data_IF_870025616236
#
_entry.id   IF_870025616236
#
_cell.length_a   1.000
_cell.length_b   1.000
_cell.length_c   1.000
_cell.angle_alpha   90.00
_cell.angle_beta   90.00
_cell.angle_gamma   90.00
#
_symmetry.space_group_name_H-M   'P 1'
#
loop_
_entity.id
_entity.type
_entity.pdbx_description
1 polymer ?
#
# COMPACT_ATOMS: atom_id res chain seq x y z
N UNK A 1 -131.83 -57.50 -8.01
CA UNK A 1 -130.84 -56.98 -7.28
C UNK A 1 -130.01 -57.23 -6.96
N UNK A 2 -129.58 -58.21 -6.31
CA UNK A 2 -127.75 -58.91 -6.23
C UNK A 2 -126.65 -57.96 -7.24
N UNK A 3 -127.30 -58.51 -8.34
CA UNK A 3 -125.95 -57.74 -9.58
C UNK A 3 -125.85 -56.21 -9.65
N UNK A 4 -126.23 -55.21 -9.23
CA UNK A 4 -126.87 -54.03 -9.11
C UNK A 4 -125.88 -53.45 -7.81
N UNK A 5 -126.16 -54.24 -6.65
CA UNK A 5 -125.56 -54.09 -5.32
C UNK A 5 -123.87 -54.47 -5.65
N UNK A 6 -123.51 -55.29 -6.22
CA UNK A 6 -122.17 -55.70 -7.15
C UNK A 6 -120.98 -54.79 -8.00
N UNK A 7 -121.89 -54.49 -8.64
CA UNK A 7 -121.77 -52.87 -9.21
C UNK A 7 -121.43 -51.43 -8.93
N UNK A 8 -121.98 -51.38 -7.80
CA UNK A 8 -122.13 -50.13 -6.64
C UNK A 8 -120.77 -50.64 -5.54
N UNK A 9 -120.97 -51.75 -5.26
CA UNK A 9 -119.44 -51.79 -4.76
C UNK A 9 -118.54 -51.81 -5.20
N UNK A 10 -118.20 -52.53 -6.47
CA UNK A 10 -116.92 -52.76 -7.04
C UNK A 10 -116.63 -51.15 -8.06
N UNK A 11 -117.57 -50.64 -8.12
CA UNK A 11 -117.07 -48.84 -8.47
C UNK A 11 -116.55 -48.19 -7.57
N UNK A 12 -116.91 -48.14 -6.22
CA UNK A 12 -116.89 -47.95 -4.78
C UNK A 12 -115.24 -48.14 -4.53
N UNK A 13 -115.22 -49.57 -4.85
CA UNK A 13 -113.84 -50.16 -4.41
C UNK A 13 -112.81 -49.57 -5.09
N UNK A 14 -112.84 -48.93 -6.80
CA UNK A 14 -112.57 -48.12 -7.72
C UNK A 14 -112.02 -47.04 -7.59
N UNK A 15 -113.37 -46.21 -6.92
CA UNK A 15 -113.17 -44.94 -6.30
C UNK A 15 -112.29 -44.72 -4.97
N UNK A 16 -112.56 -46.05 -4.43
CA UNK A 16 -111.52 -45.42 -2.94
C UNK A 16 -110.06 -46.01 -3.44
N UNK A 17 -109.94 -46.66 -3.86
CA UNK A 17 -108.46 -47.11 -4.86
C UNK A 17 -107.82 -46.03 -5.23
N UNK A 18 -108.60 -45.10 -6.33
CA UNK A 18 -107.93 -43.91 -6.70
C UNK A 18 -107.93 -42.61 -6.20
N UNK A 19 -108.43 -43.09 -5.02
CA UNK A 19 -108.41 -41.83 -4.00
C UNK A 19 -107.07 -42.30 -3.10
N UNK A 20 -106.72 -43.35 -2.61
CA UNK A 20 -105.49 -43.76 -2.02
C UNK A 20 -104.36 -43.33 -3.19
N UNK A 21 -104.15 -44.17 -4.30
CA UNK A 21 -103.63 -43.61 -4.99
C UNK A 21 -103.18 -42.34 -5.23
N UNK A 22 -104.39 -41.03 -5.31
CA UNK A 22 -103.88 -40.01 -5.58
C UNK A 22 -103.29 -39.23 -4.23
N UNK A 23 -103.91 -40.12 -3.10
CA UNK A 23 -102.69 -39.50 -1.59
C UNK A 23 -101.54 -39.91 -1.61
N UNK A 24 -100.93 -41.17 -2.28
CA UNK A 24 -99.63 -41.62 -2.13
C UNK A 24 -98.75 -40.94 -2.88
N UNK A 25 -99.24 -40.09 -4.22
CA UNK A 25 -98.93 -39.67 -5.34
C UNK A 25 -98.36 -38.25 -4.66
N UNK A 26 -99.74 -37.78 -3.75
CA UNK A 26 -99.70 -36.26 -3.31
C UNK A 26 -98.55 -36.31 -2.60
N UNK A 27 -98.55 -37.13 -1.55
CA UNK A 27 -97.74 -37.54 -0.53
C UNK A 27 -96.21 -37.31 -1.22
N UNK A 28 -96.13 -38.62 -2.09
CA UNK A 28 -94.71 -38.36 -2.83
C UNK A 28 -94.24 -37.53 -3.70
N UNK A 29 -94.81 -36.49 -4.04
CA UNK A 29 -95.03 -35.34 -4.56
C UNK A 29 -94.15 -34.36 -3.85
N UNK A 30 -95.08 -34.10 -2.36
CA UNK A 30 -94.74 -33.36 -1.27
C UNK A 30 -93.21 -33.91 -0.61
N UNK A 31 -93.21 -35.03 -0.37
CA UNK A 31 -91.69 -35.45 0.28
C UNK A 31 -90.58 -34.95 -0.65
N UNK A 32 -90.64 -35.19 -2.29
CA UNK A 32 -90.18 -34.80 -3.43
C UNK A 32 -89.81 -33.39 -3.68
N UNK A 33 -90.76 -32.52 -3.22
CA UNK A 33 -89.88 -30.69 -2.81
C UNK A 33 -89.64 -30.45 -1.76
N UNK A 34 -89.86 -31.50 -0.77
CA UNK A 34 -89.03 -31.23 0.27
C UNK A 34 -87.42 -31.24 0.66
N UNK A 35 -87.18 -32.62 -0.11
CA UNK A 35 -86.16 -32.94 -0.45
C UNK A 35 -85.45 -32.14 -1.60
N UNK A 36 -85.70 -31.78 -2.35
CA UNK A 36 -85.35 -30.94 -3.67
C UNK A 36 -85.20 -29.90 -2.62
N UNK A 37 -86.01 -28.81 -1.88
CA UNK A 37 -85.97 -28.18 -0.94
C UNK A 37 -84.55 -27.63 0.10
N UNK A 38 -84.31 -29.03 0.06
CA UNK A 38 -83.27 -29.19 1.07
C UNK A 38 -81.70 -29.20 0.81
N UNK A 39 -82.20 -30.29 -0.68
CA UNK A 39 -80.59 -30.12 -1.64
C UNK A 39 -80.60 -28.72 -1.62
N UNK A 40 -81.78 -27.64 -2.41
CA UNK A 40 -81.22 -26.46 -2.40
C UNK A 40 -80.89 -25.71 -2.04
N UNK A 41 -81.05 -25.69 -0.07
CA UNK A 41 -81.00 -25.30 0.96
C UNK A 41 -79.09 -25.42 1.10
N UNK A 42 -78.45 -26.91 1.34
CA UNK A 42 -77.62 -27.76 1.76
C UNK A 42 -76.60 -26.82 0.38
N UNK A 43 -77.12 -26.83 -1.31
CA UNK A 43 -76.45 -26.42 -2.38
C UNK A 43 -75.67 -25.10 -1.86
N UNK A 44 -76.51 -24.00 -1.90
CA UNK A 44 -76.38 -22.66 -1.02
C UNK A 44 -76.15 -22.43 0.58
N UNK A 45 -76.07 -23.23 1.20
CA UNK A 45 -74.84 -23.39 2.03
C UNK A 45 -73.56 -23.37 1.78
N UNK A 46 -73.25 -24.63 1.17
CA UNK A 46 -72.42 -24.93 0.66
C UNK A 46 -71.52 -23.75 -0.06
N UNK A 47 -72.47 -22.98 -1.26
CA UNK A 47 -71.84 -22.26 -2.17
C UNK A 47 -71.38 -21.00 -1.19
N UNK A 48 -71.91 -20.14 -0.27
CA UNK A 48 -71.74 -19.07 0.57
C UNK A 48 -70.60 -19.27 1.55
N UNK A 49 -70.56 -20.78 2.01
CA UNK A 49 -69.41 -21.57 2.55
C UNK A 49 -67.89 -20.68 1.83
N UNK A 50 -68.07 -21.44 0.59
CA UNK A 50 -66.84 -21.62 -0.27
C UNK A 50 -66.75 -19.83 -0.44
N UNK A 51 -67.45 -19.26 -1.14
CA UNK A 51 -67.32 -17.59 -0.89
C UNK A 51 -67.10 -17.22 0.05
N UNK A 52 -67.35 -17.63 1.29
CA UNK A 52 -66.81 -17.17 2.77
C UNK A 52 -65.23 -17.29 2.93
N UNK A 53 -64.91 -18.73 2.60
CA UNK A 53 -63.36 -18.95 2.95
C UNK A 53 -62.53 -18.59 1.71
N UNK A 54 -63.04 -18.47 0.63
CA UNK A 54 -62.25 -17.65 -0.41
C UNK A 54 -61.38 -16.38 -0.68
N UNK A 55 -63.00 -15.55 0.33
CA UNK A 55 -62.62 -13.87 0.86
C UNK A 55 -61.94 -14.13 1.77
N UNK A 56 -61.76 -15.33 2.87
CA UNK A 56 -61.23 -14.85 4.29
C UNK A 56 -59.45 -15.48 3.51
N UNK A 57 -58.81 -16.54 2.52
CA UNK A 57 -57.63 -16.80 2.09
C UNK A 57 -57.17 -15.39 1.50
N UNK A 58 -58.18 -15.20 0.50
CA UNK A 58 -58.05 -13.24 -0.33
C UNK A 58 -57.45 -12.14 1.08
N UNK A 59 -58.27 -12.06 1.94
CA UNK A 59 -57.67 -10.76 2.91
C UNK A 59 -56.41 -11.65 3.58
N UNK A 60 -56.42 -12.86 4.21
CA UNK A 60 -54.88 -13.76 4.89
C UNK A 60 -53.67 -13.09 3.06
N UNK A 61 -53.75 -13.49 2.16
CA UNK A 61 -52.94 -12.88 1.09
C UNK A 61 -52.77 -11.58 1.07
N UNK A 62 -53.74 -10.30 1.36
CA UNK A 62 -53.57 -9.36 1.09
C UNK A 62 -52.99 -8.58 2.35
N UNK A 63 -53.09 -9.23 3.17
CA UNK A 63 -52.49 -8.80 4.50
C UNK A 63 -51.01 -9.12 4.90
N UNK A 64 -50.92 -10.23 4.37
CA UNK A 64 -49.57 -10.90 4.23
C UNK A 64 -48.60 -9.86 3.49
N UNK A 65 -49.37 -9.62 2.02
CA UNK A 65 -48.36 -8.64 1.21
C UNK A 65 -48.64 -7.28 1.45
N UNK A 66 -49.10 -7.13 2.34
CA UNK A 66 -49.02 -5.83 2.62
C UNK A 66 -47.80 -5.34 3.67
N UNK A 67 -47.84 -6.47 4.70
CA UNK A 67 -46.83 -6.89 5.92
C UNK A 67 -45.20 -7.03 4.87
N UNK A 68 -45.50 -7.35 3.94
CA UNK A 68 -44.03 -7.78 3.46
C UNK A 68 -43.61 -6.29 2.57
N UNK A 69 -44.51 -5.75 1.92
CA UNK A 69 -44.14 -4.43 1.27
C UNK A 69 -43.62 -3.68 2.45
N UNK A 70 -44.48 -3.07 3.70
CA UNK A 70 -44.02 -2.93 4.90
C UNK A 70 -42.64 -3.00 5.60
N UNK A 71 -42.70 -3.89 5.38
CA UNK A 71 -41.22 -4.48 6.17
C UNK A 71 -39.85 -4.38 4.68
N UNK A 72 -40.31 -4.36 3.78
CA UNK A 72 -39.09 -4.00 2.35
C UNK A 72 -38.81 -2.84 2.56
N UNK A 73 -39.91 -1.72 2.91
CA UNK A 73 -39.66 -0.12 2.67
C UNK A 73 -39.35 0.14 4.20
N UNK A 74 -39.28 -0.23 5.41
CA UNK A 74 -38.55 -0.48 6.84
C UNK A 74 -37.17 -0.77 6.39
N UNK A 75 -36.74 -1.99 5.56
CA UNK A 75 -35.67 -2.38 5.90
C UNK A 75 -34.88 -0.89 4.41
N UNK A 76 -35.20 -1.00 3.34
CA UNK A 76 -34.79 0.65 2.38
C UNK A 76 -34.36 1.71 3.07
N UNK A 77 -35.03 2.17 3.95
CA UNK A 77 -35.04 3.06 4.76
C UNK A 77 -34.04 3.29 5.79
N UNK A 78 -33.41 1.53 6.10
CA UNK A 78 -32.80 1.77 7.15
C UNK A 78 -31.57 1.83 6.12
N UNK A 79 -31.60 0.89 5.03
CA UNK A 79 -30.05 1.03 4.72
C UNK A 79 -29.68 2.31 3.94
N UNK A 80 -31.01 3.28 3.62
CA UNK A 80 -30.61 4.29 2.97
C UNK A 80 -29.55 5.23 4.29
N UNK A 81 -30.73 5.41 5.56
CA UNK A 81 -30.28 5.78 6.41
C UNK A 81 -28.57 5.33 6.52
N UNK A 82 -28.41 3.97 6.85
CA UNK A 82 -26.76 3.58 7.36
C UNK A 82 -25.85 3.84 6.20
N UNK A 83 -26.22 4.14 4.72
CA UNK A 83 -25.45 4.45 3.59
C UNK A 83 -25.21 6.14 4.14
N UNK A 84 -25.95 6.85 4.29
CA UNK A 84 -25.90 8.29 4.68
C UNK A 84 -25.08 8.23 5.38
N UNK A 85 -25.10 7.72 7.04
CA UNK A 85 -24.37 8.13 8.15
C UNK A 85 -22.83 7.70 7.31
N UNK A 86 -22.20 6.50 7.04
CA UNK A 86 -21.57 5.93 6.78
C UNK A 86 -21.04 6.85 5.76
N UNK A 87 -21.50 7.66 4.82
CA UNK A 87 -20.63 8.78 3.70
C UNK A 87 -20.37 10.32 4.16
N UNK A 88 -21.35 10.21 5.04
CA UNK A 88 -21.08 11.57 6.15
C UNK A 88 -19.65 11.25 6.68
N UNK A 89 -19.82 10.23 7.57
CA UNK A 89 -18.41 9.88 8.16
C UNK A 89 -17.36 9.98 7.23
N UNK A 90 -16.96 9.77 6.17
CA UNK A 90 -15.90 9.66 5.26
C UNK A 90 -15.68 10.60 4.78
N UNK A 91 -16.71 11.36 4.41
CA UNK A 91 -16.33 12.70 4.14
C UNK A 91 -15.99 13.73 5.46
N UNK A 92 -16.16 13.41 6.67
CA UNK A 92 -15.55 14.40 7.82
C UNK A 92 -14.24 13.74 7.88
N UNK A 93 -14.00 12.69 8.14
CA UNK A 93 -12.20 11.63 8.05
C UNK A 93 -11.74 12.40 6.78
N UNK A 94 -12.18 12.66 5.58
CA UNK A 94 -11.64 13.39 4.57
C UNK A 94 -10.96 14.74 4.59
N UNK A 95 -12.01 15.36 4.96
CA UNK A 95 -11.53 16.91 5.66
C UNK A 95 -11.13 16.75 6.83
N UNK A 96 -11.11 16.32 7.57
CA UNK A 96 -10.03 16.19 9.22
C UNK A 96 -8.29 15.45 8.41
N UNK A 97 -8.42 15.08 7.77
CA UNK A 97 -7.06 14.43 6.87
C UNK A 97 -6.34 15.38 6.23
N UNK A 98 -7.41 16.21 5.31
CA UNK A 98 -6.84 17.26 4.26
C UNK A 98 -6.61 18.86 5.49
N UNK A 99 -7.19 18.44 6.55
CA UNK A 99 -6.66 19.61 7.55
C UNK A 99 -5.28 19.62 8.25
N UNK A 100 -5.17 18.26 8.79
CA UNK A 100 -4.24 17.81 9.45
C UNK A 100 -2.96 17.97 8.12
N UNK A 101 -2.26 17.46 7.19
CA UNK A 101 -1.91 17.94 6.14
C UNK A 101 -1.33 19.29 5.51
N UNK A 102 -2.72 20.18 5.75
CA UNK A 102 -2.49 21.49 5.67
C UNK A 102 -1.57 22.05 6.94
N UNK A 103 -2.22 21.57 7.95
CA UNK A 103 -1.34 21.91 8.93
C UNK A 103 -0.16 21.54 9.24
N UNK A 104 1.10 20.22 9.01
CA UNK A 104 1.86 19.72 8.46
C UNK A 104 2.46 20.64 7.27
N UNK A 105 1.60 20.89 6.52
CA UNK A 105 2.72 21.82 5.85
C UNK A 105 2.55 23.18 5.84
N UNK A 106 1.91 23.54 6.74
CA UNK A 106 2.32 24.75 7.33
C UNK A 106 3.28 24.98 8.37
N UNK A 107 3.56 23.87 9.42
CA UNK A 107 4.33 24.14 10.14
C UNK A 107 5.89 23.56 9.64
N UNK A 108 6.01 23.01 8.41
CA UNK A 108 7.26 23.03 7.39
C UNK A 108 7.28 23.72 7.23
N UNK A 109 6.42 25.19 6.38
CA UNK A 109 7.33 26.08 5.99
C UNK A 109 7.23 26.95 7.13
N UNK A 110 6.89 26.95 8.55
CA UNK A 110 7.71 27.84 9.51
C UNK A 110 8.73 27.31 9.90
N UNK A 111 9.30 26.00 10.27
CA UNK A 111 10.58 25.48 10.45
C UNK A 111 11.64 25.98 9.24
N UNK A 112 11.00 25.87 8.29
CA UNK A 112 12.21 26.46 7.01
C UNK A 112 12.66 27.74 7.08
N UNK A 113 11.55 28.77 7.44
CA UNK A 113 11.36 30.57 7.96
C UNK A 113 12.33 30.64 9.05
N UNK A 114 12.23 29.76 9.58
CA UNK A 114 12.98 30.18 10.87
C UNK A 114 14.51 29.48 10.59
N UNK A 115 14.86 28.20 10.48
CA UNK A 115 15.84 27.79 9.99
C UNK A 115 17.01 28.67 8.67
N UNK A 116 15.70 29.49 7.60
CA UNK A 116 16.63 30.30 7.13
C UNK A 116 17.01 31.70 7.87
N UNK A 117 16.02 31.89 8.73
CA UNK A 117 16.33 32.98 9.71
C UNK A 117 17.59 33.15 10.72
N UNK A 118 17.69 31.85 10.71
CA UNK A 118 19.08 31.13 11.94
C UNK A 118 20.22 31.35 11.31
N UNK A 119 19.95 30.73 9.41
CA UNK A 119 21.39 30.70 8.68
C UNK A 119 21.69 31.96 8.45
N UNK A 120 20.47 33.36 8.06
CA UNK A 120 21.12 34.22 7.59
C UNK A 120 21.87 35.35 9.20
N UNK A 121 21.20 35.01 9.84
CA UNK A 121 21.72 35.21 11.58
C UNK A 121 22.94 34.69 11.62
N UNK A 122 23.25 33.51 11.13
CA UNK A 122 24.56 32.73 11.68
C UNK A 122 25.59 34.05 10.88
N UNK A 123 25.42 33.95 8.90
CA UNK A 123 26.14 34.61 8.39
C UNK A 123 26.19 36.02 8.77
N UNK A 124 25.38 36.30 9.23
CA UNK A 124 25.76 37.81 9.72
C UNK A 124 26.50 37.98 11.17
N UNK A 125 26.29 37.13 11.71
CA UNK A 125 27.01 36.96 12.76
C UNK A 125 28.75 36.95 12.32
N UNK A 126 29.13 36.08 11.57
CA UNK A 126 29.94 35.72 10.80
C UNK A 126 30.75 36.81 9.89
N UNK A 127 29.63 37.63 8.97
CA UNK A 127 30.39 38.85 8.83
C UNK A 127 30.68 39.73 9.76
N UNK A 128 30.08 39.94 10.96
CA UNK A 128 30.48 40.82 12.01
C UNK A 128 31.69 40.51 12.42
N UNK A 129 32.01 38.88 13.29
CA UNK A 129 33.08 38.49 13.44
C UNK A 129 34.13 38.48 12.54
N UNK A 130 34.27 38.77 11.48
CA UNK A 130 35.21 38.75 10.06
C UNK A 130 35.44 39.97 10.38
N UNK A 131 34.62 40.54 10.46
CA UNK A 131 34.89 42.62 10.24
C UNK A 131 35.83 42.78 11.81
N UNK A 132 35.53 42.50 12.75
CA UNK A 132 35.84 42.54 14.36
C UNK A 132 36.71 41.90 13.60
N UNK A 133 37.17 40.50 13.46
CA UNK A 133 38.53 39.93 13.68
C UNK A 133 39.31 40.70 12.60
N UNK A 134 38.83 41.42 11.24
CA UNK A 134 39.71 41.97 10.23
C UNK A 134 40.06 43.69 10.62
N UNK A 135 40.07 43.54 11.79
CA UNK A 135 40.80 44.90 12.32
C UNK A 135 41.68 44.67 13.53
N UNK A 136 41.43 43.50 13.93
CA UNK A 136 42.38 42.61 14.29
C UNK A 136 43.50 41.42 14.40
N UNK A 137 44.39 41.76 13.60
CA UNK A 137 44.98 41.05 12.55
C UNK A 137 45.65 39.07 13.07
N UNK A 138 44.33 39.06 12.68
CA UNK A 138 44.06 37.18 12.90
C UNK A 138 43.61 36.11 11.87
N UNK A 139 44.64 35.09 11.33
CA UNK A 139 44.47 34.13 10.25
C UNK A 139 43.00 33.44 10.35
N UNK A 140 42.39 33.34 9.29
CA UNK A 140 41.56 32.63 9.04
C UNK A 140 41.48 31.13 9.95
N UNK A 141 40.85 30.67 10.83
CA UNK A 141 40.79 29.27 11.55
C UNK A 141 39.89 28.86 10.37
N UNK A 142 40.92 27.77 9.55
CA UNK A 142 40.10 26.61 8.56
C UNK A 142 40.08 25.70 9.63
N UNK A 143 39.02 24.86 9.98
CA UNK A 143 39.22 23.83 10.26
C UNK A 143 39.86 22.35 9.71
N UNK A 144 41.40 22.47 10.04
CA UNK A 144 42.11 21.09 9.26
C UNK A 144 42.18 20.26 10.21
N UNK A 145 41.86 19.09 9.70
CA UNK A 145 41.50 17.62 9.98
C UNK A 145 43.24 17.54 10.44
N UNK A 146 43.31 17.01 11.86
CA UNK A 146 44.90 16.47 12.62
C UNK A 146 45.56 15.43 12.18
N UNK A 147 43.89 14.80 11.08
CA UNK A 147 44.47 13.61 10.41
C UNK A 147 43.12 12.80 9.61
N UNK A 148 43.71 11.83 9.16
CA UNK A 148 42.22 11.07 8.21
C UNK A 148 41.38 10.69 8.94
N UNK A 149 39.79 10.43 8.52
CA UNK A 149 38.78 9.95 8.84
C UNK A 149 39.00 7.98 9.02
N UNK A 150 38.71 7.73 10.20
CA UNK A 150 38.90 6.17 9.35
C UNK A 150 37.41 5.47 9.33
N UNK A 151 37.70 4.64 8.44
CA UNK A 151 36.45 3.89 7.57
C UNK A 151 36.91 2.19 7.41
N UNK A 152 35.57 1.59 7.54
CA UNK A 152 35.75 -0.18 6.90
C UNK A 152 34.84 -0.40 6.00
N UNK A 153 35.05 -0.29 5.33
CA UNK A 153 34.32 -0.92 3.52
C UNK A 153 33.88 -2.39 2.90
N UNK A 154 32.90 -2.54 3.08
CA UNK A 154 32.34 -3.94 2.57
C UNK A 154 31.12 -3.34 1.61
N UNK A 155 30.96 -4.76 0.20
CA UNK A 155 30.09 -4.21 -0.40
C UNK A 155 28.69 -4.74 -0.45
N UNK A 156 27.71 -4.70 -1.06
CA UNK A 156 26.26 -5.34 -0.22
C UNK A 156 26.13 -6.48 -0.20
N UNK A 157 27.05 -6.80 -1.29
CA UNK A 157 27.45 -8.92 -1.08
C UNK A 157 27.77 -9.09 0.01
N UNK A 158 28.15 -8.16 1.28
CA UNK A 158 29.05 -8.18 2.28
C UNK A 158 30.52 -8.49 2.03
N UNK A 159 31.45 -8.38 1.19
CA UNK A 159 32.27 -8.89 0.61
C UNK A 159 33.37 -7.24 1.14
N UNK A 160 34.32 -8.03 2.21
CA UNK A 160 34.84 -6.53 2.91
C UNK A 160 36.34 -6.61 1.93
N UNK A 161 36.29 -5.36 1.91
CA UNK A 161 37.87 -4.94 1.24
C UNK A 161 38.72 -4.84 2.21
N UNK A 162 40.20 -5.64 1.25
CA UNK A 162 41.16 -5.90 1.85
C UNK A 162 42.61 -5.76 1.26
N UNK A 163 43.08 -5.16 1.46
CA UNK A 163 44.61 -5.17 0.86
C UNK A 163 45.44 -6.20 0.37
N UNK A 164 45.96 -6.59 -0.59
CA UNK A 164 46.68 -7.48 -1.14
C UNK A 164 47.80 -7.30 -2.44
N UNK A 165 48.82 -7.58 -2.65
CA UNK A 165 49.70 -7.10 -3.58
C UNK A 165 49.17 -6.04 -4.05
N UNK A 166 49.36 -4.80 -3.12
CA UNK A 166 49.58 -3.28 -3.73
C UNK A 166 48.04 -2.99 -4.58
N UNK A 167 47.05 -4.07 -4.12
CA UNK A 167 45.58 -3.87 -4.83
C UNK A 167 44.57 -4.11 -3.93
N UNK A 168 43.27 -3.16 -3.76
CA UNK A 168 42.39 -3.42 -3.08
C UNK A 168 41.45 -4.51 -4.14
N UNK A 169 40.96 -5.51 -2.65
CA UNK A 169 40.97 -6.91 -2.99
C UNK A 169 39.28 -6.82 -2.31
N UNK A 170 38.05 -7.57 -3.16
CA UNK A 170 36.80 -7.80 -2.45
C UNK A 170 36.59 -8.95 -2.04
N UNK A 171 36.98 -9.41 -0.78
CA UNK A 171 37.31 -10.72 -0.27
C UNK A 171 35.66 -11.14 0.23
N UNK A 172 35.38 -12.55 -0.05
CA UNK A 172 34.57 -13.10 -0.23
C UNK A 172 34.81 -14.01 1.42
N UNK A 173 33.45 -14.54 2.13
CA UNK A 173 33.59 -15.32 3.20
C UNK A 173 34.34 -16.59 2.56
N UNK A 174 35.18 -17.26 3.25
CA UNK A 174 36.25 -18.20 3.44
C UNK A 174 35.95 -19.05 4.33
N UNK A 175 35.49 -20.34 3.90
CA UNK A 175 35.40 -21.44 5.11
C UNK A 175 36.07 -21.20 6.36
N UNK A 176 36.25 -20.34 7.07
CA UNK A 176 36.93 -20.24 8.70
C UNK A 176 37.36 -19.25 8.52
N UNK A 177 38.01 -18.22 7.60
CA UNK A 177 38.91 -17.58 7.37
C UNK A 177 38.12 -16.23 7.04
N UNK A 178 38.43 -15.34 8.85
CA UNK A 178 37.98 -14.05 8.56
C UNK A 178 39.25 -13.34 7.80
N UNK A 179 38.65 -12.32 6.89
CA UNK A 179 39.20 -12.12 6.28
C UNK A 179 39.92 -10.37 7.22
N UNK A 180 40.85 -9.69 7.38
CA UNK A 180 40.95 -8.63 8.44
C UNK A 180 40.96 -7.48 7.20
N UNK A 181 39.57 -7.29 6.92
CA UNK A 181 39.53 -5.55 6.02
C UNK A 181 40.50 -4.17 6.43
N UNK A 182 40.66 -3.19 4.70
CA UNK A 182 41.65 -2.75 5.48
C UNK A 182 41.12 -1.41 5.61
N UNK A 183 41.56 -0.80 6.73
CA UNK A 183 41.30 0.79 7.07
C UNK A 183 41.41 2.00 6.29
N UNK A 184 40.33 2.02 5.63
CA UNK A 184 40.33 3.33 4.56
C UNK A 184 40.26 4.49 5.61
N UNK A 185 41.63 5.22 5.24
CA UNK A 185 41.20 6.65 5.65
C UNK A 185 40.50 7.66 4.58
N UNK A 186 39.92 8.60 4.87
CA UNK A 186 38.90 9.26 4.57
C UNK A 186 38.93 10.89 4.11
N UNK A 187 39.27 11.72 3.67
CA UNK A 187 39.28 13.45 4.07
C UNK A 187 38.10 13.95 2.61
N UNK A 188 37.85 15.16 3.41
CA UNK A 188 36.79 15.84 2.23
C UNK A 188 37.74 16.07 1.24
N UNK A 189 37.84 16.24 -0.12
CA UNK A 189 37.98 17.30 -0.94
C UNK A 189 37.30 18.77 -0.50
N UNK A 190 38.46 19.44 -0.17
CA UNK A 190 37.98 20.94 0.33
C UNK A 190 38.10 22.15 -1.04
N UNK A 191 38.69 21.38 -2.26
CA UNK A 191 38.80 22.18 -3.60
C UNK A 191 37.11 22.19 -4.51
N UNK A 192 36.65 21.16 -4.28
CA UNK A 192 35.58 20.67 -5.31
C UNK A 192 33.99 21.13 -4.48
N UNK A 193 33.31 21.26 -5.10
CA UNK A 193 31.24 21.48 -4.62
C UNK A 193 31.25 20.36 -3.54
N UNK A 194 31.15 21.15 -2.45
CA UNK A 194 30.76 20.68 -0.74
C UNK A 194 29.35 19.94 -0.97
N UNK A 195 28.83 20.49 -1.94
CA UNK A 195 27.19 20.00 -2.29
C UNK A 195 26.99 18.37 -2.18
N UNK A 196 27.64 17.94 -3.82
CA UNK A 196 28.49 16.30 -4.12
C UNK A 196 29.22 15.89 -3.25
N UNK A 197 29.41 16.15 -1.93
CA UNK A 197 30.17 15.24 -0.95
C UNK A 197 31.66 14.56 -1.37
N UNK A 198 32.47 15.06 -1.82
CA UNK A 198 33.84 14.94 -2.43
C UNK A 198 34.55 14.29 -1.48
N UNK A 199 35.16 13.19 -1.47
CA UNK A 199 36.07 12.41 -0.58
C UNK A 199 37.26 12.08 -1.28
N UNK A 200 38.35 11.68 -0.73
CA UNK A 200 39.21 11.30 -1.05
C UNK A 200 39.72 10.06 -0.27
N UNK A 201 40.08 9.00 -1.06
CA UNK A 201 39.77 7.37 -0.58
C UNK A 201 41.32 6.84 0.03
N UNK A 202 42.35 6.61 0.99
CA UNK A 202 43.49 5.92 0.96
C UNK A 202 43.75 4.72 2.22
N UNK A 203 44.75 3.96 1.89
CA UNK A 203 44.66 2.81 2.62
C UNK A 203 46.02 3.04 3.39
N UNK A 204 45.95 2.02 4.16
CA UNK A 204 48.06 1.70 5.02
C UNK A 204 47.75 3.19 5.77
N UNK A 205 46.77 3.60 6.23
CA UNK A 205 46.48 4.53 7.62
C UNK A 205 47.03 6.12 6.56
N UNK A 206 46.39 5.83 4.94
CA UNK A 206 46.70 6.87 4.40
C UNK A 206 47.63 7.30 3.63
N UNK A 207 48.64 6.29 3.65
CA UNK A 207 50.12 6.77 2.46
C UNK A 207 50.29 6.25 1.81
N UNK A 208 48.90 5.60 1.02
CA UNK A 208 48.57 5.70 -0.18
C UNK A 208 47.00 6.09 -1.03
N UNK A 209 46.78 6.61 -1.75
CA UNK A 209 45.10 6.77 -2.17
C UNK A 209 44.82 6.40 -3.79
N UNK A 210 43.50 6.33 -3.26
CA UNK A 210 42.95 5.87 -4.90
C UNK A 210 42.90 6.96 -5.57
N UNK A 211 42.93 6.48 -7.04
CA UNK A 211 43.33 7.06 -7.98
C UNK A 211 42.64 6.82 -8.98
N UNK A 212 41.90 7.72 -10.45
CA UNK A 212 41.11 6.72 -11.52
C UNK A 212 42.28 6.98 -12.58
N UNK A 213 43.21 7.70 -12.25
CA UNK A 213 44.72 7.89 -13.40
C UNK A 213 44.25 9.28 -14.07
N UNK A 214 45.00 9.85 -15.01
CA UNK A 214 44.65 10.89 -16.01
C UNK A 214 44.66 10.41 -17.30
N UNK A 215 44.31 9.40 -17.63
CA UNK A 215 44.37 8.46 -18.68
C UNK A 215 42.96 9.25 -20.09
N UNK A 216 43.07 8.08 -21.25
CA UNK A 216 41.55 8.52 -22.23
C UNK A 216 40.82 7.25 -20.86
N UNK A 217 40.77 5.91 -20.71
CA UNK A 217 40.20 5.34 -19.41
C UNK A 217 40.42 5.14 -18.52
N UNK A 218 39.49 5.33 -18.08
CA UNK A 218 39.78 5.24 -16.22
C UNK A 218 40.44 4.31 -15.34
N UNK A 219 41.55 4.01 -15.07
CA UNK A 219 41.60 2.67 -14.39
C UNK A 219 42.19 3.30 -12.99
N UNK A 220 41.52 2.57 -12.23
CA UNK A 220 41.56 2.35 -11.05
C UNK A 220 42.79 1.91 -10.44
N UNK A 221 43.69 2.49 -9.47
CA UNK A 221 44.56 2.45 -9.24
C UNK A 221 45.28 2.80 -7.45
N UNK A 222 46.42 2.53 -6.49
CA UNK A 222 46.83 2.57 -5.88
C UNK A 222 48.16 3.79 -6.00
N UNK A 223 47.96 4.77 -5.91
CA UNK A 223 49.11 5.61 -6.04
C UNK A 223 49.81 6.03 -4.42
N UNK A 224 50.94 6.25 -4.48
CA UNK A 224 52.10 6.58 -3.38
C UNK A 224 52.36 7.76 -3.02
N UNK A 225 50.76 8.56 -2.72
CA UNK A 225 50.86 9.98 -2.28
C UNK A 225 50.00 9.97 -0.95
N UNK A 226 50.39 10.65 0.42
CA UNK A 226 49.87 10.63 1.19
C UNK A 226 48.43 11.62 1.36
N UNK A 227 47.54 11.04 1.93
CA UNK A 227 46.05 11.46 2.07
C UNK A 227 46.01 12.62 2.28
N UNK A 228 47.06 13.25 3.83
CA UNK A 228 46.31 14.73 3.93
C UNK A 228 47.52 15.79 3.62
N UNK A 229 48.49 15.53 2.85
CA UNK A 229 49.16 15.56 1.75
C UNK A 229 47.96 16.48 0.57
N UNK A 230 47.12 15.50 -0.32
CA UNK A 230 45.85 16.28 -0.83
C UNK A 230 45.15 16.56 -0.50
N UNK A 231 44.83 16.89 1.27
CA UNK A 231 43.89 17.15 1.80
C UNK A 231 44.04 18.42 2.31
N UNK A 232 45.98 18.48 2.02
CA UNK A 232 46.21 20.14 2.51
C UNK A 232 46.41 20.91 1.57
N UNK A 233 46.74 20.54 0.18
CA UNK A 233 46.53 21.24 -1.08
C UNK A 233 46.11 22.09 -1.77
N UNK A 234 46.16 22.99 -2.01
CA UNK A 234 45.06 24.14 -3.14
C UNK A 234 45.03 23.41 -4.21
N UNK A 235 45.52 22.08 -4.63
CA UNK A 235 44.87 21.55 -6.05
C UNK A 235 43.54 20.93 -5.88
N UNK A 236 42.60 20.74 -7.20
CA UNK A 236 42.03 20.09 -7.16
C UNK A 236 41.97 18.73 -6.89
N UNK A 237 42.55 18.15 -7.48
CA UNK A 237 43.41 16.86 -7.30
C UNK A 237 41.98 15.86 -7.63
N UNK A 238 41.06 16.12 -8.94
CA UNK A 238 40.14 15.83 -9.60
C UNK A 238 40.33 13.81 -9.57
N UNK A 239 41.51 13.61 -9.96
CA UNK A 239 41.84 12.14 -10.44
C UNK A 239 41.66 11.17 -8.99
N UNK A 240 41.67 11.56 -7.60
CA UNK A 240 41.50 11.46 -6.56
C UNK A 240 40.37 11.21 -5.81
N UNK A 241 39.69 11.57 -6.07
CA UNK A 241 38.35 11.90 -5.26
C UNK A 241 37.50 11.79 -6.58
N UNK A 242 36.35 11.16 -5.19
CA UNK A 242 35.16 10.27 -5.87
C UNK A 242 34.22 11.19 -4.83
N UNK A 243 32.99 11.51 -5.74
CA UNK A 243 31.77 11.87 -5.17
C UNK A 243 30.43 10.79 -4.30
N UNK A 244 30.50 10.86 -3.06
CA UNK A 244 29.95 9.53 -2.23
C UNK A 244 28.47 10.38 -2.57
N UNK A 245 27.72 9.40 -2.62
CA UNK A 245 26.00 9.27 -2.80
C UNK A 245 25.69 8.42 -1.53
N UNK A 246 25.09 8.88 -0.90
CA UNK A 246 24.43 8.19 0.13
C UNK A 246 22.95 7.98 -0.14
N UNK A 247 22.67 6.80 0.04
CA UNK A 247 21.74 5.90 -0.61
C UNK A 247 20.81 5.08 0.73
N UNK A 248 20.99 5.63 1.90
CA UNK A 248 20.21 5.25 3.26
C UNK A 248 21.82 4.07 3.99
N UNK A 249 21.68 3.17 3.72
CA UNK A 249 22.21 1.80 4.35
C UNK A 249 23.46 1.34 3.38
N UNK A 250 23.59 2.11 2.63
CA UNK A 250 24.83 2.10 1.10
C UNK A 250 25.41 3.32 0.70
N UNK A 251 26.39 3.97 0.37
CA UNK A 251 26.94 4.48 -0.56
C UNK A 251 27.52 4.25 -2.16
N UNK A 252 27.50 5.01 -2.84
CA UNK A 252 28.25 4.73 -4.53
C UNK A 252 28.99 5.92 -3.80
N UNK A 253 30.36 5.23 -5.18
CA UNK A 253 31.26 6.54 -5.14
C UNK A 253 31.43 6.58 -6.68
N UNK A 254 31.20 7.98 -7.26
CA UNK A 254 31.27 8.22 -8.32
C UNK A 254 32.82 9.26 -9.01
N UNK A 255 33.29 8.77 -9.57
CA UNK A 255 35.17 9.27 -10.38
C UNK A 255 34.43 10.72 -10.27
N UNK A 256 35.32 11.59 -9.54
CA UNK A 256 35.36 13.24 -10.27
C UNK A 256 36.16 13.26 -11.35
N UNK A 257 36.90 12.38 -11.88
CA UNK A 257 37.59 12.86 -12.93
C UNK A 257 36.81 12.50 -14.35
N UNK A 258 35.90 11.61 -13.85
CA UNK A 258 35.17 11.01 -14.84
C UNK A 258 33.81 10.28 -14.55
N UNK A 259 33.05 11.36 -14.70
CA UNK A 259 31.37 11.65 -14.42
C UNK A 259 31.58 10.24 -14.95
N UNK A 260 30.00 9.65 -14.63
CA UNK A 260 29.11 8.38 -14.84
C UNK A 260 30.17 6.99 -14.86
N UNK A 261 31.25 6.92 -13.95
CA UNK A 261 32.48 5.79 -13.55
C UNK A 261 32.18 5.78 -11.80
N UNK A 262 31.96 4.70 -11.84
CA UNK A 262 31.49 4.30 -10.10
C UNK A 262 32.63 2.89 -9.95
N UNK A 263 32.75 3.35 -8.67
CA UNK A 263 33.73 2.15 -8.06
C UNK A 263 33.20 1.79 -7.60
N UNK A 264 33.14 -0.15 -8.33
CA UNK A 264 32.66 -1.44 -8.11
C UNK A 264 33.22 -2.64 -7.85
N UNK A 265 32.98 -3.72 -7.36
CA UNK A 265 33.22 -4.65 -6.82
C UNK A 265 32.58 -6.01 -8.06
N UNK A 266 33.79 -7.19 -8.41
CA UNK A 266 33.17 -8.10 -9.10
C UNK A 266 31.54 -8.95 -8.07
N UNK A 267 31.12 -9.66 -8.70
CA UNK A 267 30.46 -10.45 -8.08
C UNK A 267 31.18 -11.68 -7.42
N UNK A 268 31.79 -11.90 -8.24
CA UNK A 268 33.14 -13.14 -7.88
C UNK A 268 34.10 -12.31 -6.35
N UNK A 269 34.67 -13.44 -5.52
CA UNK A 269 35.67 -13.24 -4.54
C UNK A 269 36.33 -12.88 -5.02
N UNK A 270 37.38 -11.69 -4.07
CA UNK A 270 38.91 -11.91 -4.60
C UNK A 270 39.22 -11.40 -5.46
N UNK A 271 38.26 -10.46 -6.10
CA UNK A 271 38.56 -9.56 -7.22
C UNK A 271 39.08 -8.19 -7.08
N UNK A 272 39.40 -7.69 -7.68
CA UNK A 272 39.70 -6.44 -7.58
C UNK A 272 38.75 -5.41 -7.55
N UNK A 273 39.09 -4.62 -6.83
CA UNK A 273 38.33 -3.04 -6.79
C UNK A 273 38.33 -2.38 -8.38
N UNK A 274 37.73 -1.91 -8.92
CA UNK A 274 37.58 -1.82 -10.46
C UNK A 274 36.73 -0.45 -10.76
N UNK A 275 36.52 0.14 -11.59
CA UNK A 275 35.52 1.40 -12.21
C UNK A 275 34.69 0.79 -13.07
N UNK A 276 33.27 1.11 -12.74
CA UNK A 276 32.21 0.45 -13.89
C UNK A 276 31.52 1.50 -14.21
N UNK A 277 30.58 1.72 -15.94
CA UNK A 277 29.49 2.34 -16.09
C UNK A 277 28.19 2.05 -15.20
N UNK A 278 26.91 3.02 -14.80
CA UNK A 278 26.13 1.60 -14.73
C UNK A 278 24.99 2.27 -15.97
N UNK A 279 24.50 1.90 -16.42
CA UNK A 279 23.52 2.15 -17.49
C UNK A 279 22.29 2.31 -16.82
N UNK A 280 21.93 3.85 -17.42
CA UNK A 280 20.80 4.39 -16.86
C UNK A 280 19.32 3.65 -16.34
N UNK A 281 19.19 2.69 -17.32
CA UNK A 281 17.88 1.68 -17.34
C UNK A 281 18.00 0.55 -16.26
N UNK A 282 19.38 0.42 -15.27
CA UNK A 282 19.44 -0.90 -14.65
C UNK A 282 18.10 -0.80 -13.47
N UNK A 283 17.66 -0.23 -13.24
CA UNK A 283 16.30 -0.33 -12.25
C UNK A 283 15.61 -1.39 -11.55
N UNK A 284 15.93 -2.38 -12.39
CA UNK A 284 14.79 -3.51 -12.08
C UNK A 284 15.21 -4.82 -13.11
N UNK A 285 16.19 -4.90 -13.57
CA UNK A 285 17.05 -6.28 -14.10
C UNK A 285 18.11 -6.17 -14.80
N UNK A 286 19.32 -6.10 -13.23
CA UNK A 286 20.68 -6.22 -12.92
C UNK A 286 20.69 -7.42 -13.56
N UNK A 287 21.43 -7.86 -14.33
CA UNK A 287 21.77 -9.30 -14.08
C UNK A 287 22.95 -9.60 -13.07
N UNK A 288 22.51 -11.09 -12.45
CA UNK A 288 23.17 -11.10 -10.70
C UNK A 288 24.99 -11.42 -11.31
N UNK A 289 25.57 -11.32 -12.07
CA UNK A 289 26.83 -10.85 -12.72
C UNK A 289 27.22 -9.63 -13.01
N UNK A 290 26.17 -9.10 -12.78
CA UNK A 290 26.83 -7.04 -12.68
C UNK A 290 27.20 -6.75 -11.43
N UNK A 291 28.64 -5.88 -12.12
CA UNK A 291 29.47 -5.36 -10.74
C UNK A 291 28.83 -4.77 -10.13
N UNK A 292 29.09 -4.64 -9.01
CA UNK A 292 28.42 -3.96 -7.10
C UNK A 292 28.86 -2.79 -7.31
N UNK A 293 28.15 -1.44 -7.01
CA UNK A 293 28.17 -0.34 -6.64
C UNK A 293 28.06 0.14 -5.28
N UNK A 294 27.38 -0.70 -4.73
CA UNK A 294 26.72 -0.27 -3.57
C UNK A 294 27.70 -0.22 -2.33
N UNK A 295 28.05 0.12 -1.25
CA UNK A 295 28.94 0.41 -0.51
C UNK A 295 28.72 0.35 1.13
N UNK A 296 28.56 -0.41 2.07
CA UNK A 296 28.03 0.09 3.28
C UNK A 296 29.53 0.42 4.00
N UNK A 297 29.53 1.77 4.58
CA UNK A 297 30.50 2.75 4.38
C UNK A 297 30.61 2.99 6.23
N UNK A 298 31.41 2.61 6.70
CA UNK A 298 30.74 2.54 8.52
C UNK A 298 32.38 3.19 8.76
N UNK A 299 32.08 4.25 9.84
CA UNK A 299 32.99 4.96 10.75
C UNK A 299 33.82 3.41 11.83
N UNK A 300 35.40 3.87 11.61
CA UNK A 300 35.94 2.47 12.73
C UNK A 300 35.86 2.89 14.04
N UNK A 301 35.04 1.91 14.88
CA UNK A 301 35.16 2.01 16.01
C UNK A 301 36.30 2.91 17.42
#
# INVERSE_FOLDING_TARGET
MKMVVMLVVMKMVVVVMKVVVMMVVMKMVVVMMVVMMVVVMVVMKMVVMIVVVMMLEMKMVVMVVMKMVVMIVVVMMVVMMVVTIVVMKMVVMMVVMQMVVMMVAVMKMVIKVVVMKMMVMKVVVMKMMVKIVGNLHIEEFKMVLSGALCFRMKDSALKVLYLHNNQLLAGGLHEGKVIKGEEISVVPNRSLDASLSPVILGVQGGSQCLSCGTEKEPTLKLEPVNIMELYRSAKESKSFTFYRRDMGLTSSFESAAYPGWFLCTAPEADQPVRLTQIPEDAAWDTPWDAPITDFYFQPCD
#
